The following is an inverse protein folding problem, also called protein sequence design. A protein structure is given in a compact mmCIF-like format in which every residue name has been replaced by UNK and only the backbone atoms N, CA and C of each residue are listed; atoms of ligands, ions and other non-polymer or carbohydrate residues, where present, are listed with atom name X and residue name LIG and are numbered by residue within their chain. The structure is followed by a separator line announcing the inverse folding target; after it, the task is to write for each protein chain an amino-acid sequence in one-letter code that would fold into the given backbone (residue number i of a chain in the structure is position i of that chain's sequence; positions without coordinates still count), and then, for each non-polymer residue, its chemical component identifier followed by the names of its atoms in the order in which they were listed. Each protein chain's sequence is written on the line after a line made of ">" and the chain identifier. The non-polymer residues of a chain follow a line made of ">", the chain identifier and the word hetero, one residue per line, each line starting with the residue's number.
data_IF_670796432848
#
_entry.id   IF_670796432848
#
_cell.length_a   1.000
_cell.length_b   1.000
_cell.length_c   1.000
_cell.angle_alpha   90.00
_cell.angle_beta   90.00
_cell.angle_gamma   90.00
#
_symmetry.space_group_name_H-M   'P 1'
#
loop_
_entity.id
_entity.type
_entity.pdbx_description
1 polymer ?
#
# COMPACT_ATOMS: atom_id res chain seq x y z
N UNK A 1 -44.42 51.11 34.64
CA UNK A 1 -44.91 49.92 34.53
C UNK A 1 -44.21 49.15 33.37
N UNK A 2 -43.76 48.17 34.12
CA UNK A 2 -42.50 47.31 33.85
C UNK A 2 -42.31 47.06 31.91
N UNK A 3 -40.86 46.56 31.37
CA UNK A 3 -40.54 45.88 30.34
C UNK A 3 -39.73 44.79 30.72
N UNK A 4 -40.32 43.54 30.74
CA UNK A 4 -39.44 42.68 30.87
C UNK A 4 -38.37 42.65 29.86
N UNK A 5 -36.78 42.20 30.50
CA UNK A 5 -35.81 41.65 29.94
C UNK A 5 -35.45 40.08 30.19
N UNK A 6 -35.74 38.92 29.13
CA UNK A 6 -35.72 37.69 29.19
C UNK A 6 -34.22 37.52 29.15
N UNK A 7 -33.21 36.84 29.31
CA UNK A 7 -31.55 36.35 29.42
C UNK A 7 -32.02 35.45 28.68
N UNK A 8 -31.71 34.87 27.46
CA UNK A 8 -31.17 34.20 26.83
C UNK A 8 -30.09 33.43 26.76
N UNK A 9 -29.88 32.64 28.27
CA UNK A 9 -28.61 31.82 28.23
C UNK A 9 -28.39 30.22 27.30
N UNK A 10 -27.97 30.60 26.29
CA UNK A 10 -27.85 29.66 25.44
C UNK A 10 -26.51 28.82 25.69
N UNK A 11 -27.12 28.23 26.78
CA UNK A 11 -26.05 26.80 27.17
C UNK A 11 -25.90 25.61 25.56
N UNK A 12 -24.59 25.96 25.31
CA UNK A 12 -24.52 24.71 24.37
C UNK A 12 -24.61 23.65 24.74
N UNK A 13 -25.01 22.48 24.21
CA UNK A 13 -25.23 20.94 24.74
C UNK A 13 -23.55 21.18 24.84
N UNK A 14 -23.16 19.65 25.35
CA UNK A 14 -21.91 19.12 25.70
C UNK A 14 -21.57 17.99 24.66
N UNK A 15 -20.39 18.51 23.64
CA UNK A 15 -20.19 17.93 22.20
C UNK A 15 -20.02 16.51 23.00
N UNK A 16 -20.54 15.49 22.73
CA UNK A 16 -20.36 14.11 23.29
C UNK A 16 -19.80 13.65 21.92
N UNK A 17 -18.34 14.06 21.50
CA UNK A 17 -17.59 13.03 20.57
C UNK A 17 -16.99 11.69 21.11
N UNK A 18 -17.66 10.83 20.82
CA UNK A 18 -17.10 9.09 21.62
C UNK A 18 -15.66 9.44 20.85
N UNK A 19 -15.00 9.09 21.18
CA UNK A 19 -13.49 9.24 20.40
C UNK A 19 -13.38 7.50 20.48
N UNK A 20 -12.96 7.34 19.35
CA UNK A 20 -12.30 5.75 19.55
C UNK A 20 -11.20 5.43 20.37
N UNK A 21 -10.97 4.12 20.94
CA UNK A 21 -9.82 3.65 21.46
C UNK A 21 -9.77 2.35 20.80
N UNK A 22 -8.07 2.30 21.12
CA UNK A 22 -8.21 1.16 20.67
C UNK A 22 -8.50 -0.05 20.99
N UNK A 23 -8.41 -1.14 19.95
CA UNK A 23 -9.54 -2.57 20.44
C UNK A 23 -10.89 -2.65 21.07
N UNK A 24 -11.68 -1.42 21.04
CA UNK A 24 -12.89 -0.87 21.16
C UNK A 24 -13.88 -0.62 20.00
N UNK A 25 -14.80 -1.82 19.70
CA UNK A 25 -16.10 -1.79 18.40
C UNK A 25 -17.33 -0.87 18.67
N UNK A 26 -16.99 -0.14 19.05
CA UNK A 26 -18.57 1.00 19.62
C UNK A 26 -18.50 1.29 18.03
N UNK A 27 -20.31 0.87 17.67
CA UNK A 27 -20.78 0.97 16.40
C UNK A 27 -20.47 2.73 15.85
N UNK A 28 -20.26 3.43 16.47
CA UNK A 28 -20.65 5.34 15.94
C UNK A 28 -18.98 5.48 15.30
N UNK A 29 -18.14 4.92 16.19
CA UNK A 29 -16.66 5.18 16.17
C UNK A 29 -15.69 4.34 14.62
N UNK A 30 -16.95 3.23 14.40
CA UNK A 30 -16.49 2.15 13.31
C UNK A 30 -17.34 1.85 12.24
N UNK A 31 -17.73 3.67 12.12
CA UNK A 31 -18.90 3.94 11.31
C UNK A 31 -17.66 3.85 9.89
N UNK A 32 -18.22 4.22 8.73
CA UNK A 32 -17.39 4.85 7.77
C UNK A 32 -17.18 5.61 7.44
N UNK A 33 -17.82 6.76 7.76
CA UNK A 33 -17.37 8.38 8.03
C UNK A 33 -16.53 8.29 8.68
N UNK A 34 -16.82 7.99 10.40
CA UNK A 34 -15.60 8.16 11.60
C UNK A 34 -13.98 7.67 10.93
N UNK A 35 -14.10 6.46 10.42
CA UNK A 35 -13.19 5.98 10.07
C UNK A 35 -12.29 6.50 8.95
N UNK A 36 -12.75 7.17 7.97
CA UNK A 36 -12.13 7.72 6.65
C UNK A 36 -12.01 9.27 7.45
N UNK A 37 -12.80 10.00 8.55
CA UNK A 37 -11.98 11.44 8.85
C UNK A 37 -10.72 11.20 9.91
N UNK A 38 -10.70 10.06 10.97
CA UNK A 38 -9.94 9.66 11.29
C UNK A 38 -9.03 9.55 10.75
N UNK A 39 -8.68 8.42 9.58
CA UNK A 39 -7.81 8.06 8.23
C UNK A 39 -6.85 9.51 7.79
N UNK A 40 -8.14 10.16 7.49
CA UNK A 40 -7.41 11.56 7.18
C UNK A 40 -6.96 12.37 8.16
N UNK A 41 -6.86 12.36 9.02
CA UNK A 41 -6.10 12.80 10.62
C UNK A 41 -5.04 12.39 10.58
N UNK A 42 -4.30 11.46 10.31
CA UNK A 42 -3.65 10.04 10.45
C UNK A 42 -3.92 9.56 11.82
N UNK A 43 -5.08 9.25 12.68
CA UNK A 43 -5.65 9.07 13.64
C UNK A 43 -5.71 7.66 13.82
N UNK A 44 -6.14 6.66 13.25
CA UNK A 44 -6.73 5.70 12.75
C UNK A 44 -6.29 4.31 14.17
N UNK A 45 -7.23 4.39 14.67
CA UNK A 45 -6.91 3.34 16.07
C UNK A 45 -6.90 2.01 15.52
N UNK A 46 -6.33 1.01 16.27
CA UNK A 46 -6.13 -0.22 16.54
C UNK A 46 -7.94 -0.99 16.70
N UNK A 47 -7.86 -2.61 16.17
CA UNK A 47 -6.86 -3.27 14.65
C UNK A 47 -7.11 -2.10 13.66
N UNK A 48 -5.74 -1.76 13.10
CA UNK A 48 -6.04 -0.57 11.71
C UNK A 48 -6.27 -1.92 10.53
N UNK A 49 -6.16 -2.90 10.46
CA UNK A 49 -6.35 -3.72 9.56
C UNK A 49 -7.77 -4.01 9.03
N UNK A 50 -8.51 -3.81 10.62
CA UNK A 50 -10.23 -4.07 10.27
C UNK A 50 -10.59 -2.88 9.57
N UNK A 51 -9.84 -1.73 10.51
CA UNK A 51 -10.52 -0.11 9.35
C UNK A 51 -10.04 -0.24 8.00
N UNK A 52 -9.12 -0.60 7.39
CA UNK A 52 -8.53 -1.09 6.39
C UNK A 52 -9.47 -1.81 5.69
N UNK A 53 -10.05 -2.67 6.26
CA UNK A 53 -10.66 -3.83 5.66
C UNK A 53 -12.05 -3.10 5.20
N UNK A 54 -12.65 -2.61 6.12
CA UNK A 54 -13.81 -1.84 6.33
C UNK A 54 -13.79 -0.32 4.71
N UNK A 55 -12.72 0.32 5.41
CA UNK A 55 -12.85 1.34 4.02
C UNK A 55 -12.57 0.98 2.82
N UNK A 56 -11.47 -0.23 2.59
CA UNK A 56 -11.61 -0.78 1.16
C UNK A 56 -13.22 -1.76 1.27
N UNK A 57 -13.69 -1.87 1.60
CA UNK A 57 -15.61 -2.49 1.42
C UNK A 57 -14.89 -4.47 1.16
N UNK A 58 -13.84 -4.79 2.11
CA UNK A 58 -13.93 -6.16 1.97
C UNK A 58 -14.81 -6.83 2.95
N UNK A 59 -14.78 -5.66 4.38
CA UNK A 59 -15.26 -6.13 5.56
C UNK A 59 -16.87 -5.06 5.31
N UNK A 60 -17.61 -5.24 6.03
CA UNK A 60 -18.75 -4.59 6.33
C UNK A 60 -18.96 -3.65 7.44
N UNK A 61 -19.22 -2.33 8.12
CA UNK A 61 -19.01 -1.75 9.02
C UNK A 61 -19.56 -2.65 10.11
N UNK A 62 -19.09 -3.06 11.42
CA UNK A 62 -19.19 -4.19 12.84
C UNK A 62 -20.98 -3.77 12.94
N UNK A 63 -21.57 -2.70 12.43
CA UNK A 63 -23.28 -2.72 12.86
C UNK A 63 -24.24 -3.30 11.77
N UNK A 64 -23.69 -4.04 10.93
CA UNK A 64 -23.92 -5.09 10.12
C UNK A 64 -23.36 -6.53 10.17
N UNK A 65 -23.78 -7.53 9.53
CA UNK A 65 -23.49 -9.15 9.44
C UNK A 65 -21.75 -9.21 9.37
N UNK A 66 -20.53 -8.63 10.08
CA UNK A 66 -19.15 -8.56 9.94
C UNK A 66 -18.98 -10.00 10.43
N UNK A 67 -19.56 -10.91 11.09
CA UNK A 67 -19.04 -11.77 11.35
C UNK A 67 -19.41 -13.18 10.41
N UNK A 68 -20.46 -13.11 9.82
CA UNK A 68 -21.02 -14.18 8.59
C UNK A 68 -19.95 -13.52 7.49
N UNK A 69 -19.24 -12.62 7.14
CA UNK A 69 -18.66 -11.56 5.96
C UNK A 69 -17.24 -12.31 6.34
N UNK A 70 -16.82 -12.28 7.23
CA UNK A 70 -15.27 -12.76 7.79
C UNK A 70 -15.18 -14.22 7.70
N UNK A 71 -16.36 -15.01 8.10
CA UNK A 71 -16.33 -16.38 7.93
C UNK A 71 -16.30 -16.79 6.56
N UNK A 72 -17.00 -15.84 5.12
CA UNK A 72 -17.19 -15.82 3.68
C UNK A 72 -15.93 -16.12 3.43
N UNK A 73 -15.04 -15.10 3.75
CA UNK A 73 -14.19 -14.72 2.84
C UNK A 73 -12.74 -15.52 3.31
N UNK A 74 -12.71 -16.51 4.59
CA UNK A 74 -11.93 -17.81 5.40
C UNK A 74 -12.39 -18.55 4.72
N UNK A 75 -13.99 -19.12 4.22
CA UNK A 75 -13.97 -20.30 3.57
C UNK A 75 -13.90 -20.35 2.21
N UNK A 76 -13.82 -19.01 1.04
CA UNK A 76 -13.45 -18.58 0.08
C UNK A 76 -11.92 -19.16 -0.19
N UNK A 77 -11.20 -18.72 0.75
CA UNK A 77 -9.89 -18.88 0.75
C UNK A 77 -9.57 -20.11 1.32
N UNK A 78 -9.93 -20.81 1.41
CA UNK A 78 -10.19 -22.35 1.91
C UNK A 78 -10.50 -23.13 0.41
N UNK A 79 -11.35 -23.08 0.00
CA UNK A 79 -11.91 -23.64 -1.37
C UNK A 79 -10.93 -23.43 -2.01
N UNK A 80 -10.46 -21.84 -2.20
CA UNK A 80 -8.99 -21.39 -3.36
C UNK A 80 -7.59 -22.44 -3.19
N UNK A 81 -7.46 -22.53 -1.80
CA UNK A 81 -5.69 -23.18 -1.54
C UNK A 81 -6.34 -24.83 -2.03
N UNK A 82 -7.83 -25.26 -1.26
CA UNK A 82 -7.96 -26.65 -1.61
C UNK A 82 -8.17 -27.02 -3.08
N UNK A 83 -8.64 -26.17 -4.27
CA UNK A 83 -8.66 -26.16 -5.76
C UNK A 83 -7.08 -26.04 -6.29
N UNK A 84 -6.63 -25.57 -5.46
CA UNK A 84 -5.26 -24.70 -6.45
C UNK A 84 -3.86 -25.64 -5.29
N UNK A 85 -3.74 -26.71 -4.53
CA UNK A 85 -2.88 -27.03 -4.29
C UNK A 85 -3.27 -28.75 -4.56
N UNK A 86 -3.77 -29.12 -5.52
CA UNK A 86 -4.48 -30.55 -5.97
C UNK A 86 -2.31 -31.21 -6.20
N UNK A 87 -2.74 -32.29 -5.43
CA UNK A 87 -1.52 -33.55 -5.88
C UNK A 87 -1.51 -33.88 -7.17
N UNK A 88 -0.85 -34.09 -8.22
CA UNK A 88 -0.66 -34.12 -9.53
C UNK A 88 -0.97 -35.93 -9.21
N UNK A 89 -0.27 -36.41 -8.50
CA UNK A 89 -0.41 -38.08 -8.50
C UNK A 89 -1.63 -38.51 -7.97
N UNK A 90 -3.17 -38.02 -7.87
CA UNK A 90 -4.52 -38.04 -7.34
C UNK A 90 -5.25 -38.13 -9.20
N UNK A 91 -4.61 -37.48 -9.89
CA UNK A 91 -5.21 -37.84 -11.20
C UNK A 91 -4.79 -38.78 -11.66
N UNK A 92 -6.24 -39.79 -12.38
CA UNK A 92 -5.81 -41.07 -12.94
C UNK A 92 -5.71 -41.08 -14.47
N UNK A 93 -4.73 -41.65 -14.95
CA UNK A 93 -4.32 -41.64 -16.63
C UNK A 93 -3.51 -40.39 -16.74
N UNK A 94 -2.82 -39.71 -15.85
CA UNK A 94 -1.96 -38.20 -16.19
C UNK A 94 -0.56 -39.02 -15.80
N UNK A 95 0.69 -38.52 -16.60
CA UNK A 95 1.72 -38.43 -15.92
C UNK A 95 3.01 -37.19 -16.28
N UNK A 96 3.88 -37.50 -15.38
CA UNK A 96 4.51 -36.22 -15.48
C UNK A 96 5.50 -35.79 -16.79
N UNK A 97 5.25 -36.50 -17.39
CA UNK A 97 6.25 -36.55 -19.13
C UNK A 97 4.60 -35.98 -19.82
N UNK A 98 3.65 -36.21 -19.63
CA UNK A 98 3.04 -35.56 -20.22
C UNK A 98 2.56 -34.40 -21.30
N UNK A 99 3.21 -34.45 -22.41
CA UNK A 99 2.52 -33.40 -23.57
C UNK A 99 1.55 -32.39 -23.37
N UNK A 100 0.30 -32.83 -22.85
CA UNK A 100 -0.94 -32.55 -22.79
C UNK A 100 -1.10 -31.55 -22.31
N UNK A 101 -1.58 -29.93 -22.55
CA UNK A 101 -1.94 -28.52 -21.50
C UNK A 101 -2.18 -28.37 -21.29
N UNK A 102 -3.45 -29.77 -20.41
CA UNK A 102 -4.31 -29.70 -19.60
C UNK A 102 -3.77 -30.58 -18.45
N UNK A 103 -2.50 -31.04 -18.51
CA UNK A 103 -2.25 -32.29 -17.34
C UNK A 103 -1.95 -31.40 -16.74
N UNK A 104 -2.27 -32.24 -15.35
CA UNK A 104 -2.24 -31.53 -13.54
C UNK A 104 -0.75 -31.50 -13.18
N UNK A 105 0.29 -32.51 -13.77
CA UNK A 105 1.55 -32.51 -13.85
C UNK A 105 2.29 -31.22 -14.33
N UNK A 106 1.83 -30.86 -15.71
CA UNK A 106 2.41 -29.68 -16.27
C UNK A 106 1.84 -28.47 -15.17
N UNK A 107 1.00 -28.44 -15.16
CA UNK A 107 0.45 -27.70 -14.31
C UNK A 107 1.35 -27.08 -12.99
N UNK A 108 1.00 -28.44 -12.16
CA UNK A 108 2.04 -28.68 -10.73
C UNK A 108 3.48 -27.93 -10.82
N UNK A 109 3.95 -28.10 -12.00
CA UNK A 109 5.34 -27.45 -12.59
C UNK A 109 5.44 -26.05 -12.65
N UNK A 110 4.71 -26.13 -13.30
CA UNK A 110 3.92 -24.00 -13.66
C UNK A 110 4.39 -23.71 -12.20
N UNK A 111 3.14 -23.97 -11.68
CA UNK A 111 3.26 -23.77 -10.38
C UNK A 111 4.19 -23.40 -8.92
N UNK A 112 4.75 -24.86 -9.07
CA UNK A 112 6.41 -24.77 -8.52
C UNK A 112 6.97 -24.01 -9.01
N UNK A 113 7.60 -23.53 -10.27
CA UNK A 113 8.43 -22.41 -10.90
C UNK A 113 7.45 -20.70 -10.37
N UNK A 114 6.45 -20.57 -10.04
CA UNK A 114 5.74 -19.64 -9.88
C UNK A 114 5.78 -19.24 -8.09
N UNK A 115 5.77 -20.35 -7.64
CA UNK A 115 6.16 -20.03 -5.73
C UNK A 115 7.73 -19.94 -5.96
N UNK A 116 8.45 -21.05 -6.53
CA UNK A 116 9.93 -20.34 -6.45
C UNK A 116 10.12 -18.79 -6.99
N UNK A 117 9.91 -18.33 -7.94
CA UNK A 117 9.85 -16.53 -8.43
C UNK A 117 9.84 -16.02 -7.50
N UNK A 118 8.19 -16.31 -6.80
CA UNK A 118 7.51 -15.31 -5.80
C UNK A 118 8.81 -15.59 -4.76
N UNK A 119 9.57 -16.53 -4.23
CA UNK A 119 10.11 -17.07 -2.92
C UNK A 119 11.28 -16.30 -2.95
N UNK A 120 11.85 -15.88 -4.25
CA UNK A 120 13.29 -15.04 -4.60
C UNK A 120 12.95 -13.57 -3.90
N UNK A 121 11.74 -12.89 -4.48
CA UNK A 121 11.39 -11.84 -3.66
C UNK A 121 10.72 -11.71 -2.53
N UNK A 122 10.39 -12.76 -1.90
CA UNK A 122 9.86 -12.72 -0.61
C UNK A 122 10.87 -13.21 0.93
N UNK A 123 11.82 -14.09 0.20
CA UNK A 123 13.68 -14.02 1.41
C UNK A 123 14.10 -12.53 1.21
N UNK A 124 13.91 -11.35 0.62
CA UNK A 124 14.79 -10.05 0.54
C UNK A 124 13.71 -9.09 0.70
N UNK A 125 12.26 -9.42 1.36
CA UNK A 125 11.18 -8.43 1.98
C UNK A 125 12.44 -7.83 3.41
N UNK A 126 11.95 -7.16 3.59
CA UNK A 126 12.26 -5.65 4.87
C UNK A 126 13.36 -7.29 5.28
N UNK A 127 14.76 -6.73 5.18
CA UNK A 127 15.73 -8.05 5.80
C UNK A 127 16.04 -7.25 6.97
N UNK A 128 16.10 -6.37 7.29
CA UNK A 128 15.84 -5.69 8.57
C UNK A 128 14.89 -6.15 10.06
N UNK A 129 14.31 -6.60 9.17
CA UNK A 129 12.61 -6.88 10.37
C UNK A 129 13.13 -8.80 10.40
N UNK A 130 12.56 -8.80 11.92
CA UNK A 130 13.03 -10.25 12.22
C UNK A 130 12.04 -10.97 11.93
N UNK A 131 10.89 -10.71 11.67
CA UNK A 131 9.40 -10.93 11.11
C UNK A 131 9.48 -11.44 10.14
N UNK A 132 10.33 -10.89 8.76
CA UNK A 132 10.06 -11.83 7.58
C UNK A 132 10.92 -12.50 7.28
N UNK A 133 11.86 -12.90 8.46
CA UNK A 133 13.03 -13.56 8.49
C UNK A 133 12.54 -14.85 8.23
N UNK A 134 11.75 -14.86 9.43
CA UNK A 134 10.91 -16.49 9.87
C UNK A 134 10.32 -17.08 8.32
N UNK A 135 10.15 -18.47 8.78
CA UNK A 135 10.61 -19.48 7.68
C UNK A 135 9.00 -19.62 7.26
N UNK A 136 8.39 -19.57 8.57
CA UNK A 136 6.32 -19.91 8.05
C UNK A 136 5.60 -18.62 7.75
N UNK A 137 6.72 -17.17 8.22
CA UNK A 137 5.93 -16.01 7.83
C UNK A 137 6.31 -15.93 6.05
N UNK A 138 7.34 -16.41 5.75
CA UNK A 138 7.62 -16.58 4.60
C UNK A 138 6.59 -17.72 3.45
N UNK A 139 6.56 -18.61 4.50
CA UNK A 139 6.07 -19.88 3.44
C UNK A 139 4.37 -19.19 3.34
N UNK A 140 3.56 -18.75 4.46
CA UNK A 140 2.70 -17.71 4.14
C UNK A 140 2.40 -17.04 3.27
N UNK A 141 3.25 -15.62 3.07
CA UNK A 141 3.28 -14.92 2.24
C UNK A 141 3.73 -15.45 0.61
N UNK A 142 4.48 -16.53 0.38
CA UNK A 142 4.36 -17.05 -0.80
C UNK A 142 2.99 -18.33 -1.09
N UNK A 143 2.38 -18.17 0.09
CA UNK A 143 1.02 -18.69 0.11
C UNK A 143 -0.14 -18.00 -0.87
N UNK A 144 0.10 -16.95 -0.26
CA UNK A 144 -1.08 -16.01 -0.55
C UNK A 144 -0.90 -15.09 -1.99
N UNK A 145 0.36 -15.04 -2.02
CA UNK A 145 1.14 -14.18 -3.38
C UNK A 145 0.33 -15.02 -4.51
N UNK A 146 0.80 -16.62 -4.28
CA UNK A 146 0.57 -17.75 -5.37
C UNK A 146 -0.97 -17.42 -5.13
N UNK A 147 -1.97 -18.03 -4.05
CA UNK A 147 -3.27 -18.16 -4.48
C UNK A 147 -4.03 -16.80 -5.43
N UNK A 148 -3.27 -15.62 -4.92
CA UNK A 148 -3.87 -14.15 -5.47
C UNK A 148 -3.60 -14.33 -7.09
N UNK A 149 -2.27 -14.58 -7.44
CA UNK A 149 -1.73 -14.53 -8.66
C UNK A 149 -2.16 -15.51 -9.66
N UNK A 150 -2.91 -17.01 -9.48
CA UNK A 150 -3.36 -18.54 -10.33
C UNK A 150 -4.17 -17.98 -10.41
N UNK A 151 -5.40 -16.86 -9.44
CA UNK A 151 -6.89 -16.59 -9.47
C UNK A 151 -6.80 -14.95 -10.71
N UNK A 152 -5.75 -14.12 -10.88
CA UNK A 152 -5.94 -13.01 -11.34
C UNK A 152 -4.70 -13.25 -12.56
N UNK A 153 -5.20 -12.08 -13.75
CA UNK A 153 -5.25 -12.51 -15.06
C UNK A 153 -3.45 -11.86 -14.99
N UNK A 154 -3.32 -10.74 -14.16
CA UNK A 154 -2.22 -9.68 -13.78
C UNK A 154 -1.56 -10.75 -13.49
N UNK A 155 -1.30 -12.01 -12.40
CA UNK A 155 -0.19 -12.73 -12.29
C UNK A 155 0.17 -12.11 -10.89
N UNK A 156 1.77 -12.79 -10.99
CA UNK A 156 2.34 -11.91 -9.82
C UNK A 156 3.50 -11.19 -10.52
N UNK A 157 3.93 -10.15 -10.17
CA UNK A 157 4.59 -9.16 -10.31
C UNK A 157 5.50 -8.58 -9.62
N UNK A 158 6.98 -8.83 -9.47
CA UNK A 158 7.59 -8.19 -8.45
C UNK A 158 7.34 -6.61 -8.20
N UNK A 159 7.36 -6.82 -6.76
CA UNK A 159 6.94 -5.61 -5.87
C UNK A 159 5.70 -5.86 -5.48
N UNK A 160 4.63 -7.09 -5.60
CA UNK A 160 3.26 -7.28 -5.10
C UNK A 160 3.65 -7.80 -3.60
N UNK A 161 5.12 -8.42 -3.33
CA UNK A 161 5.45 -9.04 -2.34
C UNK A 161 5.27 -7.93 -1.15
N UNK A 162 5.96 -6.27 -1.30
CA UNK A 162 5.97 -5.38 -1.00
C UNK A 162 4.73 -4.37 -0.47
N UNK A 163 3.79 -5.03 -1.09
CA UNK A 163 2.34 -4.56 -0.81
C UNK A 163 1.73 -6.08 0.18
N UNK A 164 2.06 -6.99 0.08
CA UNK A 164 1.46 -7.88 1.20
C UNK A 164 2.40 -7.51 2.54
N UNK A 165 3.24 -7.67 2.67
CA UNK A 165 4.60 -7.14 3.80
C UNK A 165 3.83 -6.59 5.23
N UNK A 166 3.50 -5.40 4.38
CA UNK A 166 2.80 -3.73 5.82
C UNK A 166 1.18 -4.49 5.63
N UNK A 167 0.86 -5.03 5.38
CA UNK A 167 -0.82 -5.66 5.34
C UNK A 167 -0.30 -6.37 6.36
N UNK A 168 0.38 -7.45 6.08
CA UNK A 168 0.30 -8.84 7.16
C UNK A 168 0.94 -8.48 8.30
N UNK A 169 1.90 -7.62 8.08
CA UNK A 169 2.60 -6.77 9.60
C UNK A 169 1.31 -6.27 10.62
N UNK A 170 0.81 -5.30 10.10
CA UNK A 170 -0.42 -5.10 10.89
C UNK A 170 -1.39 -5.81 11.40
N UNK A 171 -1.82 -6.91 10.52
CA UNK A 171 -2.51 -8.00 10.94
C UNK A 171 -2.01 -8.91 12.02
N UNK A 172 -0.44 -8.70 12.11
CA UNK A 172 -0.13 -9.82 12.66
C UNK A 172 0.23 -9.08 14.69
N UNK A 173 0.33 -7.57 14.06
CA UNK A 173 0.51 -6.74 15.01
C UNK A 173 -1.00 -6.76 15.94
N UNK A 174 -1.95 -6.56 15.10
CA UNK A 174 -3.33 -6.16 15.85
C UNK A 174 -3.44 -7.58 16.32
N UNK A 175 -3.54 -8.61 15.87
CA UNK A 175 -3.07 -10.26 16.63
C UNK A 175 -2.63 -10.27 17.99
N UNK A 176 -1.34 -9.67 17.62
CA UNK A 176 -0.37 -10.23 19.16
C UNK A 176 -0.46 -9.04 20.04
N UNK A 177 -0.62 -7.86 20.16
CA UNK A 177 -1.08 -6.87 21.19
C UNK A 177 -2.32 -6.53 21.40
N UNK A 178 -3.59 -7.26 20.71
CA UNK A 178 -4.88 -7.04 21.52
C UNK A 178 -4.79 -7.48 22.94
N UNK A 179 -6.00 -6.76 23.63
CA UNK A 179 -5.98 -7.60 24.94
C UNK A 179 -6.88 -8.07 25.14
N UNK A 180 -7.18 -8.74 26.55
CA UNK A 180 -7.62 -10.43 26.24
C UNK A 180 -9.39 -9.81 26.55
N UNK A 181 -9.52 -8.89 27.62
CA UNK A 181 -10.53 -8.45 27.25
C UNK A 181 -11.24 -7.53 26.23
N UNK A 182 -11.81 -8.15 24.97
CA UNK A 182 -12.39 -7.65 23.77
C UNK A 182 -13.75 -8.16 23.08
N UNK A 183 -14.38 -7.79 22.68
CA UNK A 183 -15.57 -8.00 22.34
C UNK A 183 -15.59 -9.33 21.26
N UNK A 184 -16.71 -10.35 21.65
CA UNK A 184 -16.17 -11.47 20.53
C UNK A 184 -16.22 -11.03 19.26
N UNK A 185 -17.00 -10.20 18.69
CA UNK A 185 -16.89 -9.72 17.15
C UNK A 185 -15.20 -9.70 16.91
N UNK A 186 -14.36 -8.96 17.97
CA UNK A 186 -12.92 -8.92 17.93
C UNK A 186 -12.09 -9.84 17.86
N UNK A 187 -12.64 -11.13 19.09
CA UNK A 187 -12.28 -12.55 19.35
C UNK A 187 -12.36 -13.09 17.53
N UNK A 188 -13.18 -13.12 16.88
CA UNK A 188 -13.65 -13.67 15.86
C UNK A 188 -12.86 -13.22 14.80
N UNK A 189 -12.80 -11.84 14.40
CA UNK A 189 -11.61 -11.26 13.63
C UNK A 189 -10.38 -11.38 13.87
N UNK A 190 -9.70 -11.42 15.58
CA UNK A 190 -8.73 -11.28 15.43
C UNK A 190 -7.81 -12.79 16.26
N UNK A 191 -8.57 -13.68 15.49
CA UNK A 191 -8.10 -15.23 15.60
C UNK A 191 -6.60 -15.22 14.74
N UNK A 192 -5.76 -16.27 15.39
CA UNK A 192 -3.98 -16.43 15.28
C UNK A 192 -4.21 -17.08 14.20
N UNK A 193 -5.27 -18.51 13.99
CA UNK A 193 -5.55 -19.67 12.72
C UNK A 193 -5.79 -18.91 11.68
N UNK A 194 -6.31 -17.85 11.42
CA UNK A 194 -6.80 -16.94 10.09
C UNK A 194 -5.82 -15.72 9.71
N UNK A 195 -4.58 -15.73 10.55
CA UNK A 195 -4.18 -14.95 9.70
C UNK A 195 -3.55 -14.64 8.61
N UNK A 196 -3.13 -15.72 7.98
CA UNK A 196 -3.05 -15.96 6.30
C UNK A 196 -4.35 -15.52 5.54
N UNK A 197 -5.72 -16.22 6.01
CA UNK A 197 -6.83 -15.60 5.08
C UNK A 197 -7.37 -14.11 5.30
N UNK A 198 -6.83 -13.61 6.62
CA UNK A 198 -7.43 -12.25 6.25
C UNK A 198 -6.18 -11.46 5.72
N UNK A 199 -5.00 -12.00 5.44
CA UNK A 199 -3.91 -11.24 4.69
C UNK A 199 -4.40 -11.50 3.01
N UNK A 200 -4.77 -12.63 2.66
CA UNK A 200 -5.31 -12.75 1.31
C UNK A 200 -6.37 -12.02 1.00
N UNK A 201 -7.40 -11.96 2.04
CA UNK A 201 -8.83 -10.99 2.15
C UNK A 201 -8.20 -9.55 1.89
N UNK A 202 -7.17 -8.84 2.59
CA UNK A 202 -6.96 -7.93 2.75
C UNK A 202 -5.92 -7.18 1.32
N UNK A 203 -5.33 -7.96 1.10
CA UNK A 203 -3.98 -8.24 -0.49
C UNK A 203 -5.20 -8.11 -1.38
N UNK A 204 -6.05 -8.67 -1.34
CA UNK A 204 -7.01 -8.93 -2.84
C UNK A 204 -7.58 -7.47 -2.58
N UNK A 205 -8.28 -6.94 -1.81
CA UNK A 205 -8.15 -5.47 -1.45
C UNK A 205 -8.08 -4.77 -1.76
N UNK A 206 -6.57 -4.28 -1.60
CA UNK A 206 -5.71 -3.49 -2.01
C UNK A 206 -5.72 -3.51 -3.38
N UNK A 207 -5.19 -4.73 -3.74
CA UNK A 207 -4.91 -4.53 -5.18
C UNK A 207 -6.02 -4.76 -6.50
N UNK A 208 -7.51 -4.68 -5.87
CA UNK A 208 -8.39 -4.08 -6.85
C UNK A 208 -8.32 -2.37 -7.20
N UNK A 209 -7.37 -2.09 -6.31
CA UNK A 209 -7.23 -0.49 -6.47
C UNK A 209 -5.50 -0.35 -7.10
N UNK A 210 -5.01 -1.44 -7.29
CA UNK A 210 -3.54 -1.16 -7.96
C UNK A 210 -3.16 -2.00 -8.70
N UNK A 211 -4.12 -2.47 -9.24
CA UNK A 211 -3.38 -3.76 -10.26
C UNK A 211 -3.50 -3.70 -11.55
N UNK A 212 -4.20 -2.18 -12.27
CA UNK A 212 -4.06 -1.72 -13.07
C UNK A 212 -2.95 -1.04 -13.64
N UNK A 213 -1.69 -0.93 -12.56
CA UNK A 213 -0.53 -0.38 -12.79
C UNK A 213 0.76 -2.02 -13.14
N UNK A 214 -0.26 -2.66 -12.45
CA UNK A 214 1.06 -4.28 -12.97
C UNK A 214 0.59 -4.75 -14.25
N UNK A 215 -0.49 -4.24 -15.56
CA UNK A 215 -0.91 -4.82 -16.30
C UNK A 215 0.08 -4.15 -17.51
N UNK A 216 0.57 -4.90 -18.26
CA UNK A 216 1.19 -4.72 -19.73
C UNK A 216 0.67 -5.00 -20.93
N UNK A 217 -0.15 -3.75 -20.98
CA UNK A 217 -0.75 -3.96 -22.02
C UNK A 217 -1.83 -5.21 -22.09
N UNK A 218 -1.73 -5.73 -23.41
CA UNK A 218 -2.99 -7.27 -23.42
C UNK A 218 -1.91 -8.49 -23.37
N UNK A 219 -0.67 -8.02 -22.63
CA UNK A 219 0.07 -9.38 -22.48
C UNK A 219 -0.20 -10.03 -21.44
N UNK A 220 -0.74 -11.70 -21.02
CA UNK A 220 -0.97 -12.14 -20.10
C UNK A 220 -0.06 -13.19 -19.44
N UNK A 221 0.37 -13.16 -18.82
CA UNK A 221 1.51 -14.46 -18.19
C UNK A 221 1.10 -15.62 -18.74
N UNK A 222 2.77 -16.72 -18.60
CA UNK A 222 1.70 -18.07 -18.47
C UNK A 222 1.74 -18.11 -17.26
N UNK A 223 1.38 -19.62 -17.08
CA UNK A 223 1.40 -20.08 -15.77
C UNK A 223 2.33 -20.42 -14.74
N UNK A 224 3.69 -20.49 -15.58
CA UNK A 224 4.85 -20.24 -14.65
C UNK A 224 4.90 -18.72 -14.44
N UNK A 225 4.52 -17.35 -14.40
CA UNK A 225 4.75 -16.59 -14.11
C UNK A 225 5.25 -15.49 -14.77
N UNK A 226 6.09 -16.33 -16.23
CA UNK A 226 6.84 -15.75 -17.06
C UNK A 226 6.06 -14.92 -18.18
N UNK A 227 6.25 -13.84 -18.58
CA UNK A 227 5.99 -13.00 -19.71
C UNK A 227 6.08 -13.66 -21.15
N UNK A 228 5.26 -13.78 -22.13
CA UNK A 228 5.52 -14.33 -23.38
C UNK A 228 6.38 -13.33 -24.11
N UNK A 229 7.54 -13.50 -25.09
CA UNK A 229 7.97 -12.88 -25.98
C UNK A 229 7.34 -12.14 -26.79
N UNK A 230 7.22 -10.66 -26.68
CA UNK A 230 5.76 -9.99 -27.66
C UNK A 230 6.76 -9.96 -28.86
N UNK A 231 5.33 -10.03 -29.92
CA UNK A 231 5.91 -9.87 -31.23
C UNK A 231 4.75 -9.21 -31.79
N UNK A 232 4.16 -8.04 -30.94
CA UNK A 232 3.28 -7.41 -31.68
C UNK A 232 3.14 -6.05 -30.51
N UNK A 233 2.41 -5.15 -31.63
CA UNK A 233 2.31 -3.41 -31.28
C UNK A 233 2.02 -2.77 -29.95
N UNK A 234 3.32 -2.09 -29.48
CA UNK A 234 3.25 -1.91 -28.48
C UNK A 234 1.69 -1.33 -27.93
N UNK A 235 1.10 -1.32 -27.01
CA UNK A 235 0.01 -0.64 -26.14
C UNK A 235 0.61 -0.15 -25.18
N UNK A 236 0.83 1.02 -24.91
CA UNK A 236 1.58 1.76 -24.06
C UNK A 236 1.22 1.19 -22.25
N UNK A 237 2.05 1.15 -21.62
CA UNK A 237 1.16 0.58 -20.26
C UNK A 237 0.23 1.39 -19.29
N UNK A 238 -0.55 1.23 -19.11
CA UNK A 238 -1.78 2.14 -18.27
C UNK A 238 -0.60 2.63 -17.09
N UNK A 239 0.09 2.15 -16.34
CA UNK A 239 0.97 2.87 -15.38
C UNK A 239 1.64 4.55 -15.97
N UNK A 240 2.40 4.47 -17.40
CA UNK A 240 3.23 5.41 -18.34
C UNK A 240 1.97 6.50 -18.79
N UNK A 241 0.64 5.57 -19.12
CA UNK A 241 -0.45 6.40 -19.29
C UNK A 241 -1.14 7.54 -17.96
N UNK A 242 -1.30 6.70 -16.99
CA UNK A 242 -1.20 7.64 -15.43
C UNK A 242 -0.58 8.84 -15.14
N UNK A 243 0.69 8.17 -15.09
CA UNK A 243 1.76 9.51 -14.95
C UNK A 243 2.08 10.69 -16.12
N UNK A 244 1.48 10.20 -17.05
CA UNK A 244 1.58 11.47 -18.21
C UNK A 244 0.23 12.22 -17.76
N UNK A 245 -0.80 11.67 -17.25
CA UNK A 245 -2.24 12.77 -17.07
C UNK A 245 -1.82 13.27 -15.57
N UNK A 246 -0.88 12.34 -14.92
CA UNK A 246 -0.85 13.05 -13.53
C UNK A 246 0.38 14.65 -13.55
N UNK A 247 1.00 14.38 -14.82
CA UNK A 247 2.08 15.32 -15.22
C UNK A 247 1.06 16.79 -15.68
N UNK A 248 0.16 16.23 -16.80
CA UNK A 248 -0.21 17.64 -17.78
C UNK A 248 -1.44 18.12 -16.86
N UNK A 249 -2.24 17.22 -16.51
CA UNK A 249 -3.58 17.59 -15.70
C UNK A 249 -3.98 17.93 -14.28
N UNK A 250 -2.24 17.69 -13.38
CA UNK A 250 -2.30 17.95 -11.94
C UNK A 250 -0.80 18.63 -11.42
N UNK A 251 -0.01 17.75 -11.86
CA UNK A 251 1.61 18.57 -11.66
C UNK A 251 1.44 20.27 -12.34
N UNK A 252 1.98 20.07 -13.76
CA UNK A 252 1.78 21.57 -14.02
C UNK A 252 0.42 22.74 -14.27
N UNK A 253 -0.36 22.31 -13.90
CA UNK A 253 -1.66 23.18 -13.31
C UNK A 253 -1.33 23.66 -11.66
N UNK A 254 -0.58 22.51 -10.51
CA UNK A 254 -0.49 22.80 -9.44
C UNK A 254 1.01 23.58 -9.33
N UNK A 255 1.78 23.05 -9.88
CA UNK A 255 3.42 23.77 -9.75
C UNK A 255 3.92 24.00 -11.25
N UNK A 256 4.01 24.37 -12.17
CA UNK A 256 3.95 24.76 -13.43
C UNK A 256 5.70 24.90 -13.62
N UNK A 257 6.59 25.51 -12.48
CA UNK A 257 7.79 25.80 -12.76
C UNK A 257 8.74 24.14 -11.75
N UNK A 258 8.72 23.70 -11.20
CA UNK A 258 8.56 22.26 -11.13
C UNK A 258 8.35 21.32 -12.47
N UNK A 259 7.36 21.34 -12.94
CA UNK A 259 7.07 20.86 -14.04
C UNK A 259 7.41 20.93 -14.94
N UNK A 260 7.80 22.34 -15.34
CA UNK A 260 8.83 23.14 -16.33
C UNK A 260 10.70 22.29 -16.36
N UNK A 261 10.95 22.53 -14.55
CA UNK A 261 12.41 22.20 -14.28
C UNK A 261 12.26 20.50 -14.44
N UNK A 262 11.64 19.79 -14.48
CA UNK A 262 12.08 18.29 -14.32
C UNK A 262 11.98 17.62 -16.26
N UNK A 263 11.24 18.81 -16.77
CA UNK A 263 11.31 18.46 -18.44
C UNK A 263 12.57 19.62 -18.66
N UNK A 264 13.38 20.15 -18.18
CA UNK A 264 14.76 20.46 -19.05
C UNK A 264 15.34 19.79 -18.46
N UNK A 265 15.35 19.01 -16.86
CA UNK A 265 16.37 18.05 -16.69
C UNK A 265 15.98 16.85 -17.74
N UNK A 266 15.27 16.81 -18.65
CA UNK A 266 14.81 15.27 -19.20
C UNK A 266 14.52 14.25 -18.35
N UNK A 267 13.66 14.33 -17.51
CA UNK A 267 12.69 13.59 -16.10
C UNK A 267 11.28 13.33 -16.71
N UNK A 268 11.32 12.13 -17.18
CA UNK A 268 9.93 11.89 -17.25
C UNK A 268 9.30 10.80 -15.59
N UNK A 269 8.02 11.25 -15.35
CA UNK A 269 7.69 10.45 -14.36
C UNK A 269 7.64 9.17 -14.28
N UNK A 270 7.83 8.53 -15.08
CA UNK A 270 8.06 7.09 -15.50
C UNK A 270 8.81 6.28 -14.64
N UNK A 271 9.66 7.21 -14.60
CA UNK A 271 11.62 6.79 -14.15
C UNK A 271 11.42 6.76 -12.57
N UNK A 272 10.55 6.96 -12.00
CA UNK A 272 10.40 7.13 -10.30
C UNK A 272 8.98 6.71 -9.84
N UNK A 273 7.92 6.91 -11.12
CA UNK A 273 6.31 7.11 -10.65
C UNK A 273 5.91 5.51 -10.48
N UNK A 274 6.98 4.87 -11.56
CA UNK A 274 5.71 3.72 -11.95
C UNK A 274 6.30 2.88 -10.34
N UNK A 275 7.56 2.50 -9.77
CA UNK A 275 8.08 2.53 -8.25
C UNK A 275 6.92 3.12 -7.39
N UNK A 276 6.65 4.12 -7.16
CA UNK A 276 5.80 4.90 -6.44
C UNK A 276 4.40 4.34 -6.20
N UNK A 277 3.47 4.08 -7.83
CA UNK A 277 2.81 3.67 -7.94
C UNK A 277 2.40 2.00 -7.65
N UNK A 278 2.80 1.27 -7.92
CA UNK A 278 3.09 -0.09 -7.37
C UNK A 278 3.44 -0.41 -6.20
N UNK A 279 4.30 0.09 -5.84
CA UNK A 279 4.72 -0.25 -4.11
C UNK A 279 3.60 0.61 -3.55
N UNK A 280 3.14 1.25 -3.83
CA UNK A 280 2.33 2.09 -3.12
C UNK A 280 2.81 3.02 -1.41
N UNK A 281 3.45 3.56 -1.82
CA UNK A 281 4.56 4.63 -2.08
C UNK A 281 5.70 3.88 -0.81
N UNK A 282 6.02 2.70 -0.29
CA UNK A 282 6.21 1.81 0.54
C UNK A 282 7.51 2.13 0.61
N UNK A 283 8.41 2.54 0.16
CA UNK A 283 9.84 2.85 -0.06
C UNK A 283 9.93 3.94 -0.06
N UNK A 284 9.08 5.36 0.23
CA UNK A 284 9.68 6.63 0.08
C UNK A 284 9.60 7.24 1.50
N UNK A 285 8.82 6.55 2.21
CA UNK A 285 8.63 6.71 3.38
C UNK A 285 9.03 5.85 4.74
N UNK A 286 9.35 5.69 5.86
CA UNK A 286 10.16 5.10 6.70
C UNK A 286 8.54 4.03 7.02
N UNK A 287 9.28 3.19 7.37
CA UNK A 287 8.33 1.52 8.01
C UNK A 287 6.84 2.16 8.77
N UNK A 288 7.70 2.64 9.82
CA UNK A 288 6.73 2.81 10.54
C UNK A 288 5.80 4.19 10.53
N UNK A 289 5.83 4.48 9.41
CA UNK A 289 5.07 5.59 8.88
C UNK A 289 4.16 5.26 7.72
N UNK A 290 4.00 3.88 7.06
CA UNK A 290 3.36 3.29 5.85
C UNK A 290 2.06 3.00 6.31
N UNK A 291 1.99 2.70 7.69
CA UNK A 291 0.31 2.74 8.10
C UNK A 291 -0.23 3.56 7.95
N UNK A 292 -0.05 4.80 8.18
CA UNK A 292 -0.60 5.98 8.32
C UNK A 292 -0.80 6.36 7.23
N UNK A 293 -0.11 6.15 6.17
CA UNK A 293 -0.12 7.22 4.80
C UNK A 293 -1.76 5.81 4.07
N UNK A 294 -1.04 4.28 4.25
CA UNK A 294 -2.06 3.76 4.08
C UNK A 294 -3.56 3.83 4.41
N UNK A 295 -3.27 4.10 5.84
CA UNK A 295 -4.84 4.33 5.80
C UNK A 295 -5.45 5.66 5.49
N UNK A 296 -4.53 6.72 5.45
CA UNK A 296 -5.07 7.65 4.58
C UNK A 296 -5.29 7.37 3.21
N UNK A 297 -4.61 7.00 2.31
CA UNK A 297 -4.99 6.25 1.11
C UNK A 297 -6.28 5.85 0.91
N UNK A 298 -6.64 4.37 1.92
CA UNK A 298 -7.69 3.85 1.97
C UNK A 298 -9.07 4.68 2.62
N UNK A 299 -8.97 6.03 3.15
CA UNK A 299 -10.12 6.61 2.95
C UNK A 299 -10.61 6.93 2.20
N UNK A 300 -9.64 6.96 0.77
CA UNK A 300 -10.71 7.43 -0.43
C UNK A 300 -11.59 5.87 -1.27
N UNK A 301 -11.32 4.39 -0.46
CA UNK A 301 -12.31 3.39 -1.43
C UNK A 301 -11.30 2.65 -1.82
N UNK A 302 -12.02 1.30 -2.79
CA UNK A 302 -11.54 0.41 -2.92
C UNK A 302 -10.18 0.84 -4.35
N UNK A 303 -10.34 1.77 -4.93
CA UNK A 303 -10.38 2.32 -6.41
C UNK A 303 -9.18 3.32 -6.65
N UNK A 304 -9.02 3.68 -5.07
CA UNK A 304 -7.59 4.63 -4.87
C UNK A 304 -7.30 6.00 -5.80
N UNK A 305 -8.91 6.62 -5.80
CA UNK A 305 -8.93 7.15 -6.59
C UNK A 305 -7.74 8.84 -6.45
N UNK A 306 -7.36 9.33 -5.62
CA UNK A 306 -6.47 10.19 -5.35
C UNK A 306 -5.07 10.03 -5.30
N UNK A 307 -4.63 9.04 -6.02
CA UNK A 307 -3.00 8.68 -5.43
C UNK A 307 -2.16 9.94 -6.13
N UNK A 308 -2.84 10.72 -7.54
CA UNK A 308 -2.29 11.73 -8.42
C UNK A 308 -1.73 12.60 -7.47
N UNK A 309 -2.88 13.07 -6.04
CA UNK A 309 -2.58 14.16 -5.78
C UNK A 309 -1.28 13.75 -4.22
N UNK A 310 -1.34 12.04 -3.93
CA UNK A 310 -0.03 12.12 -3.14
C UNK A 310 1.36 12.42 -4.10
N UNK A 311 1.52 11.77 -5.03
CA UNK A 311 2.42 12.09 -6.26
C UNK A 311 2.72 13.81 -6.20
N UNK A 312 1.75 13.91 -6.15
CA UNK A 312 2.16 15.68 -6.66
C UNK A 312 2.68 16.43 -5.38
N UNK A 313 2.20 16.12 -4.18
CA UNK A 313 2.41 16.72 -2.61
C UNK A 313 3.76 16.17 -2.35
N UNK A 314 3.82 14.80 -2.57
CA UNK A 314 5.50 14.37 -2.45
C UNK A 314 6.69 15.48 -3.77
N UNK A 315 6.23 15.12 -4.83
CA UNK A 315 7.11 16.12 -5.49
C UNK A 315 7.37 17.67 -5.29
N UNK A 316 6.00 18.22 -4.61
CA UNK A 316 6.20 19.50 -4.02
C UNK A 316 6.80 19.59 -3.26
N UNK A 317 6.92 18.87 -1.82
CA UNK A 317 7.88 19.03 -0.72
C UNK A 317 8.66 18.83 -1.01
N UNK A 318 9.63 18.08 -2.21
CA UNK A 318 10.97 17.86 -2.70
C UNK A 318 11.42 19.20 -3.69
N UNK A 319 10.48 20.28 -3.79
CA UNK A 319 10.82 21.50 -4.79
C UNK A 319 12.08 21.88 -4.19
N UNK A 320 12.37 22.42 -3.06
CA UNK A 320 13.52 23.33 -2.74
C UNK A 320 14.82 22.43 -3.15
N UNK A 321 14.99 21.21 -2.75
CA UNK A 321 16.38 20.39 -3.39
C UNK A 321 16.61 20.35 -4.71
N UNK A 322 15.21 20.02 -5.70
CA UNK A 322 14.63 20.10 -7.16
C UNK A 322 15.38 20.68 -7.78
N UNK A 323 15.06 22.17 -7.97
CA UNK A 323 15.23 23.14 -8.08
C UNK A 323 16.70 23.68 -8.33
N UNK A 324 17.31 23.54 -7.26
CA UNK A 324 18.63 23.67 -7.37
C UNK A 324 19.40 22.24 -8.03
N UNK A 325 19.25 21.50 -8.23
CA UNK A 325 19.93 20.26 -8.55
C UNK A 325 19.91 20.14 -10.03
N UNK A 326 21.29 19.67 -10.68
CA UNK A 326 21.41 19.49 -11.96
C UNK A 326 20.76 18.18 -11.99
N UNK A 327 20.20 17.96 -13.41
CA UNK A 327 19.60 16.43 -13.84
C UNK A 327 19.71 15.39 -13.14
N UNK A 328 21.00 15.32 -12.87
CA UNK A 328 21.71 13.44 -12.17
C UNK A 328 20.98 13.69 -10.81
N UNK A 329 21.34 14.87 -10.36
CA UNK A 329 20.96 15.23 -8.78
C UNK A 329 19.35 15.45 -8.60
N UNK A 330 18.59 15.55 -9.52
CA UNK A 330 17.44 15.67 -9.16
C UNK A 330 16.94 14.18 -9.38
N UNK A 331 17.32 13.31 -10.46
CA UNK A 331 16.73 12.29 -10.69
C UNK A 331 16.82 11.05 -9.50
N UNK A 332 17.88 11.52 -9.05
CA UNK A 332 18.83 10.64 -7.72
C UNK A 332 18.00 10.95 -6.48
N UNK A 333 17.58 12.29 -6.21
CA UNK A 333 16.22 12.77 -4.67
C UNK A 333 15.31 12.04 -5.24
N UNK A 334 14.68 11.84 -6.66
CA UNK A 334 13.39 11.29 -6.69
C UNK A 334 13.19 9.71 -6.69
N UNK A 335 14.57 9.56 -6.73
CA UNK A 335 14.70 7.91 -6.84
C UNK A 335 14.57 7.39 -5.22
N UNK A 336 15.20 8.23 -3.90
CA UNK A 336 15.21 8.49 -3.12
C UNK A 336 14.67 9.46 -2.32
N UNK A 337 13.19 9.80 -1.91
CA UNK A 337 12.51 10.84 -1.78
C UNK A 337 13.42 11.63 -0.52
N UNK A 338 13.99 12.57 0.12
CA UNK A 338 14.30 13.39 1.32
C UNK A 338 12.99 13.31 2.60
N UNK A 339 12.81 12.37 3.69
CA UNK A 339 12.11 12.19 4.12
C UNK A 339 11.10 13.39 4.45
N UNK A 340 10.14 13.89 3.83
CA UNK A 340 8.97 14.65 4.13
C UNK A 340 8.48 13.89 5.03
N UNK A 341 7.61 14.29 6.59
CA UNK A 341 6.91 13.69 7.40
C UNK A 341 5.83 13.20 6.68
N UNK A 342 5.17 11.84 6.59
CA UNK A 342 3.57 11.28 6.13
C UNK A 342 2.65 12.32 6.31
N UNK A 343 2.74 13.10 7.63
CA UNK A 343 1.85 13.82 8.09
C UNK A 343 1.66 15.30 6.84
N UNK A 344 3.05 15.54 6.43
CA UNK A 344 2.75 16.60 5.62
C UNK A 344 2.64 16.42 4.40
N UNK A 345 2.92 15.50 3.67
CA UNK A 345 2.52 15.08 2.67
C UNK A 345 0.93 14.79 2.65
N UNK A 346 0.49 14.02 3.52
CA UNK A 346 -1.01 13.57 3.25
C UNK A 346 -2.02 15.40 3.17
N UNK A 347 -1.22 15.86 4.57
CA UNK A 347 -2.11 17.52 4.56
C UNK A 347 -1.99 18.49 3.29
N UNK A 348 -0.25 17.92 2.40
CA UNK A 348 -1.05 18.79 1.04
C UNK A 348 -1.29 18.35 0.36
N UNK A 349 -1.34 16.97 0.16
CA UNK A 349 -2.12 16.34 -0.84
C UNK A 349 -3.93 16.71 -0.79
N UNK A 350 -4.19 16.70 0.81
CA UNK A 350 -5.67 17.43 1.48
C UNK A 350 -5.78 18.74 0.94
N UNK A 351 -4.94 19.52 0.92
CA UNK A 351 -5.06 20.85 0.27
C UNK A 351 -4.95 20.95 -1.08
N UNK A 352 -4.25 20.20 -1.68
CA UNK A 352 -3.84 20.29 -3.39
C UNK A 352 -5.46 19.32 -3.98
N UNK A 353 -6.33 18.58 -3.05
CA UNK A 353 -7.40 18.09 -3.53
C UNK A 353 -8.62 19.07 -3.18
N UNK A 354 -8.65 19.97 -1.94
CA UNK A 354 -9.66 20.59 -1.72
C UNK A 354 -8.48 22.25 -1.06
N UNK A 355 -8.40 23.17 -2.08
CA UNK A 355 -8.14 24.10 -1.77
C UNK A 355 -8.60 25.08 -0.82
N UNK A 356 -9.48 25.09 -0.26
CA UNK A 356 -10.10 25.67 0.41
C UNK A 356 -9.99 25.27 2.44
N UNK A 357 -8.73 24.22 2.04
CA UNK A 357 -8.30 23.65 3.33
C UNK A 357 -6.75 24.43 3.49
N UNK A 358 -6.46 24.88 4.50
CA UNK A 358 -5.08 25.46 4.72
C UNK A 358 -3.90 24.89 4.02
N UNK A 359 -3.06 25.67 3.56
CA UNK A 359 -1.97 24.30 3.36
C UNK A 359 -0.78 24.46 4.56
N UNK A 360 -0.63 23.21 4.60
CA UNK A 360 0.44 22.61 5.51
C UNK A 360 1.59 23.78 5.41
N UNK A 361 2.34 24.10 6.82
CA UNK A 361 3.59 24.70 6.60
C UNK A 361 4.27 23.83 6.60
N UNK A 362 5.58 24.44 5.78
CA UNK A 362 7.11 23.43 5.52
C UNK A 362 7.46 23.00 6.78
N UNK A 363 7.71 21.69 6.58
CA UNK A 363 8.70 21.10 7.74
C UNK A 363 9.94 22.16 7.81
N UNK A 364 10.50 21.96 8.95
CA UNK A 364 11.89 22.54 9.23
C UNK A 364 12.83 21.25 8.46
N UNK A 365 13.94 21.75 7.60
CA UNK A 365 14.66 20.79 7.36
C UNK A 365 15.62 20.07 8.61
N UNK A 366 15.95 18.94 8.40
CA UNK A 366 17.36 18.56 9.62
C UNK A 366 18.47 18.87 9.61
N UNK A 367 19.10 19.29 10.37
CA UNK A 367 20.37 19.74 10.19
C UNK A 367 20.91 19.31 9.50
N UNK A 368 21.94 20.05 8.22
CA UNK A 368 22.88 19.06 7.77
C UNK A 368 23.85 18.68 8.09
N UNK A 369 24.51 17.28 7.69
CA UNK A 369 25.35 16.66 8.48
C UNK A 369 26.57 17.33 8.22
N UNK A 370 27.34 17.80 9.86
CA UNK A 370 28.92 18.18 9.50
C UNK A 370 29.73 17.85 8.29
N UNK A 371 29.83 19.04 7.53
CA UNK A 371 31.50 18.72 6.68
C UNK A 371 32.31 18.39 7.05
N UNK A 372 32.62 17.13 7.30
CA UNK A 372 34.34 16.96 7.66
C UNK A 372 35.25 17.56 7.23
N UNK A 373 35.70 18.24 7.37
CA UNK A 373 37.13 19.33 7.02
C UNK A 373 38.25 18.06 5.90
N UNK A 374 38.12 18.65 4.79
CA UNK A 374 38.99 17.82 4.15
C UNK A 374 41.16 17.87 4.68
N UNK A 375 41.42 16.43 5.42
CA UNK A 375 42.68 16.75 5.73
C UNK A 375 43.53 16.82 4.45
N UNK A 376 44.40 17.91 4.54
CA UNK A 376 44.94 17.96 3.25
C UNK A 376 46.26 16.74 3.66
N UNK A 377 46.06 15.79 3.11
CA UNK A 377 47.62 15.13 2.99
C UNK A 377 48.69 15.67 2.82
N UNK A 378 49.55 15.86 3.52
CA UNK A 378 51.14 16.40 3.56
C UNK A 378 51.69 15.00 2.99
N UNK A 379 52.40 14.88 2.14
CA UNK A 379 53.45 13.96 1.68
C UNK A 379 54.96 14.11 2.28
N UNK A 380 54.72 12.95 3.41
CA UNK A 380 56.19 12.82 3.87
C UNK A 380 56.52 12.61 3.30
N UNK A 381 57.98 12.52 2.26
CA UNK A 381 58.91 12.00 1.19
C UNK A 381 60.14 11.51 2.52
N UNK A 382 60.02 9.77 2.70
CA UNK A 382 60.91 9.58 3.49
C UNK A 382 62.36 9.03 2.49
N UNK A 383 63.37 9.36 3.34
CA UNK A 383 64.60 8.99 3.17
C UNK A 383 65.53 7.78 3.38
#
# INVERSE_FOLDING_TARGET
>A
MESNNIDFSTGSPPNNHVEATDYDLHFATWSMEYLKNAAMQLQLVRPRSLAWAIMLKALPSPSSDIITSIKAHRNFYIDLRDKLSMDPRAVIDDDPLSQNDESAWKQHFCDNELKALILQDVVRTYPEEVYFRDKDVQDLMVRVLFFWARSHSVGYRQGMHEILAPLLFELHGDRKYAPDDISDTLKCYLDKEYLEHDSHMLFNAVMKGVERFYTTGDVVPSSSGRLPTSTSVHSQNEVVRYLERVKDEYLAPLDNELATHLAKCNISMELFGIRWLRLLFGREFPRCEIPHLWGFIFADGPVLPNLHYIIVALLISMKPSLMEAESGAALSALMRPARAPVAYVCALALHLRRPHLPRPATPPQPPSPPTTPHTSHTSHTYV
#
